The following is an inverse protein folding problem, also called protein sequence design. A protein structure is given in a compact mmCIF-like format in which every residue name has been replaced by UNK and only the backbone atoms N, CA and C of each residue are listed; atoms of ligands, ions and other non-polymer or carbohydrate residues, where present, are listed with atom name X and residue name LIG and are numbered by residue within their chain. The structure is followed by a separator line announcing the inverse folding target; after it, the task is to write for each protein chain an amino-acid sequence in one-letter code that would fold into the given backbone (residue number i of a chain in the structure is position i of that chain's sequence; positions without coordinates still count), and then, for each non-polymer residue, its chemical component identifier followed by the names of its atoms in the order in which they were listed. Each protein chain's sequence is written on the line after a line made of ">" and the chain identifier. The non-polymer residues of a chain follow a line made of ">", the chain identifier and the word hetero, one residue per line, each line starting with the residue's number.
data_IF_407301630267
#
_entry.id   IF_407301630267
#
_cell.length_a   1.000
_cell.length_b   1.000
_cell.length_c   1.000
_cell.angle_alpha   90.00
_cell.angle_beta   90.00
_cell.angle_gamma   90.00
#
_symmetry.space_group_name_H-M   'P 1'
#
loop_
_entity.id
_entity.type
_entity.pdbx_description
1 polymer ?
#
# COMPACT_ATOMS: atom_id res chain seq x y z
N UNK A 1 52.88 36.52 49.28
CA UNK A 1 52.02 35.76 48.94
C UNK A 1 51.14 36.58 47.90
N UNK A 2 51.67 36.85 46.78
CA UNK A 2 50.61 36.40 45.98
C UNK A 2 49.10 36.21 46.09
N UNK A 3 48.30 37.12 45.42
CA UNK A 3 48.10 37.37 44.13
C UNK A 3 47.33 38.78 43.97
N UNK A 4 47.86 40.10 43.10
CA UNK A 4 47.40 40.35 41.36
C UNK A 4 46.20 40.90 41.22
N UNK A 5 45.70 41.84 41.54
CA UNK A 5 44.57 42.55 40.36
C UNK A 5 45.55 43.54 39.25
N UNK A 6 44.55 42.74 38.13
CA UNK A 6 44.95 43.62 36.93
C UNK A 6 43.34 43.56 36.15
N UNK A 7 42.92 44.67 36.25
CA UNK A 7 41.47 45.17 35.33
C UNK A 7 42.22 45.40 34.10
N UNK A 8 42.03 45.20 33.21
CA UNK A 8 42.31 45.22 31.30
C UNK A 8 41.27 46.11 30.39
N UNK A 9 41.70 47.03 30.54
CA UNK A 9 40.79 47.56 29.47
C UNK A 9 39.43 47.34 27.91
N UNK A 10 38.51 47.98 28.02
CA UNK A 10 37.98 47.62 26.76
C UNK A 10 39.02 48.59 25.39
N UNK A 11 39.03 47.89 24.17
CA UNK A 11 39.92 48.02 23.16
C UNK A 11 38.90 47.83 21.97
N UNK A 12 38.04 48.30 20.91
CA UNK A 12 37.54 47.82 19.80
C UNK A 12 38.67 47.44 18.62
N UNK A 13 38.71 46.76 18.10
CA UNK A 13 39.35 46.44 16.56
C UNK A 13 38.38 45.56 15.40
N UNK A 14 37.75 46.15 14.71
CA UNK A 14 37.36 45.49 13.81
C UNK A 14 38.32 44.71 12.59
N UNK A 15 38.29 43.70 12.18
CA UNK A 15 38.81 42.93 10.96
C UNK A 15 38.25 41.83 10.62
N UNK A 16 38.01 42.19 9.74
CA UNK A 16 37.11 41.37 8.85
C UNK A 16 38.16 39.63 8.62
N UNK A 17 37.20 39.03 8.70
CA UNK A 17 37.73 37.15 7.93
C UNK A 17 36.30 36.83 7.53
N UNK A 18 35.84 36.71 5.98
CA UNK A 18 34.86 35.98 5.77
C UNK A 18 35.19 34.41 5.67
N UNK A 19 34.84 33.88 6.65
CA UNK A 19 35.05 32.67 6.84
C UNK A 19 34.07 32.03 5.81
N UNK A 20 33.44 31.68 4.59
CA UNK A 20 32.18 30.76 4.18
C UNK A 20 32.10 29.70 4.70
N UNK A 21 30.94 29.78 5.57
CA UNK A 21 30.25 29.01 5.82
C UNK A 21 29.93 28.01 4.88
N UNK A 22 30.33 26.91 4.50
CA UNK A 22 30.23 25.91 3.63
C UNK A 22 28.91 25.17 4.50
N UNK A 23 28.01 25.96 3.59
CA UNK A 23 26.31 25.76 4.07
C UNK A 23 26.88 24.03 2.97
N UNK A 24 26.90 22.80 3.66
CA UNK A 24 26.63 21.92 2.77
C UNK A 24 24.88 21.54 2.79
N UNK A 25 25.11 21.31 1.39
CA UNK A 25 24.17 21.60 0.85
C UNK A 25 23.19 20.14 1.82
N UNK A 26 21.92 20.96 2.33
CA UNK A 26 21.29 19.86 2.95
C UNK A 26 21.14 18.92 1.84
N UNK A 27 21.28 17.65 2.19
CA UNK A 27 20.92 16.21 1.32
C UNK A 27 19.53 16.34 1.01
N UNK A 28 19.29 16.19 -0.50
CA UNK A 28 17.95 16.44 -1.27
C UNK A 28 16.66 15.83 -0.48
N UNK A 29 16.57 15.18 0.73
CA UNK A 29 15.69 14.11 1.00
C UNK A 29 14.32 14.58 1.40
N UNK A 30 13.63 13.22 0.15
CA UNK A 30 11.78 13.13 0.14
C UNK A 30 11.78 12.01 1.09
N UNK A 31 10.62 13.01 1.61
CA UNK A 31 10.02 11.82 2.84
C UNK A 31 8.40 11.73 2.10
N UNK A 32 8.41 10.06 2.12
CA UNK A 32 7.29 9.50 1.46
C UNK A 32 6.44 8.19 2.60
N UNK A 33 4.98 9.32 2.86
CA UNK A 33 4.50 7.78 4.17
C UNK A 33 3.30 7.14 3.51
N UNK A 34 2.94 6.69 3.76
CA UNK A 34 1.10 5.93 3.65
C UNK A 34 1.08 4.24 3.52
N UNK A 35 0.38 3.69 2.64
CA UNK A 35 -0.15 2.67 2.24
C UNK A 35 1.05 1.22 2.94
N UNK A 36 1.13 0.77 3.61
CA UNK A 36 1.95 -0.61 3.41
C UNK A 36 1.93 -1.52 2.55
N UNK A 37 1.09 -1.56 1.69
CA UNK A 37 0.57 -2.28 0.47
C UNK A 37 1.82 -1.41 -0.83
N UNK A 38 1.60 -0.55 -1.05
CA UNK A 38 2.62 0.44 -1.70
C UNK A 38 3.94 0.79 -1.00
N UNK A 39 4.07 0.44 0.09
CA UNK A 39 5.60 1.07 0.48
C UNK A 39 6.44 -0.19 -0.11
N UNK A 40 6.69 -1.03 -0.75
CA UNK A 40 7.42 -1.92 -1.04
C UNK A 40 7.58 -1.76 -2.70
N UNK A 41 6.74 -0.91 -3.42
CA UNK A 41 6.55 -0.74 -4.20
C UNK A 41 7.17 1.07 -4.61
N UNK A 42 7.22 1.70 -3.48
CA UNK A 42 7.78 3.18 -3.70
C UNK A 42 9.35 2.83 -3.47
N UNK A 43 9.60 2.10 -1.53
CA UNK A 43 10.37 1.78 -1.39
C UNK A 43 11.61 1.08 -2.66
N UNK A 44 11.13 0.20 -3.87
CA UNK A 44 11.92 -0.09 -4.92
C UNK A 44 12.27 0.90 -5.47
N UNK A 45 11.46 1.41 -5.87
CA UNK A 45 11.61 2.90 -6.81
C UNK A 45 12.46 3.91 -6.05
N UNK A 46 12.31 3.94 -4.93
CA UNK A 46 13.62 5.15 -4.00
C UNK A 46 15.20 4.51 -4.06
N UNK A 47 15.08 3.05 -4.32
CA UNK A 47 16.40 2.34 -4.00
C UNK A 47 16.74 2.79 -5.10
N UNK A 48 15.97 2.58 -6.59
CA UNK A 48 16.73 2.39 -8.08
C UNK A 48 16.84 4.29 -7.89
N UNK A 49 16.32 4.79 -7.79
CA UNK A 49 16.15 6.34 -8.00
C UNK A 49 17.86 6.84 -7.28
N UNK A 50 17.78 6.86 -5.97
CA UNK A 50 18.96 6.91 -5.18
C UNK A 50 20.40 6.38 -5.64
N UNK A 51 20.10 5.08 -6.01
CA UNK A 51 21.68 4.41 -6.98
C UNK A 51 21.70 5.68 -8.64
N UNK A 52 20.43 6.28 -9.11
CA UNK A 52 20.82 6.97 -10.27
C UNK A 52 21.78 8.32 -9.87
N UNK A 53 20.88 9.01 -8.91
CA UNK A 53 21.63 10.46 -8.66
C UNK A 53 21.82 10.10 -6.75
N UNK A 54 23.11 10.25 -7.21
CA UNK A 54 24.09 10.62 -5.88
C UNK A 54 23.52 11.64 -5.77
N UNK A 55 23.48 11.85 -4.13
CA UNK A 55 23.25 12.79 -3.25
C UNK A 55 21.87 13.10 -2.82
N UNK A 56 20.97 12.13 -3.32
CA UNK A 56 19.72 12.25 -2.92
C UNK A 56 19.16 11.42 -2.06
N UNK A 57 18.30 11.76 -1.17
CA UNK A 57 18.07 10.47 -0.14
C UNK A 57 16.28 10.24 -0.17
N UNK A 58 15.75 9.36 -0.18
CA UNK A 58 13.67 9.20 -0.48
C UNK A 58 14.05 8.21 1.18
N UNK A 59 13.05 8.59 2.55
CA UNK A 59 12.74 8.04 2.97
C UNK A 59 11.51 7.46 2.86
N UNK A 60 11.13 5.98 2.80
CA UNK A 60 9.90 5.60 2.82
C UNK A 60 9.30 4.69 3.82
N UNK A 61 8.19 5.36 4.52
CA UNK A 61 7.77 5.13 5.99
C UNK A 61 6.09 4.28 5.42
N UNK A 62 6.22 3.31 6.44
CA UNK A 62 4.47 2.93 6.15
C UNK A 62 4.47 2.91 7.07
N UNK A 63 2.79 3.78 6.98
CA UNK A 63 1.94 4.03 8.55
C UNK A 63 0.52 4.55 8.19
N UNK A 64 0.33 3.44 6.87
CA UNK A 64 -1.35 2.89 6.49
C UNK A 64 -1.90 4.22 5.87
N UNK A 65 -2.42 3.99 4.63
CA UNK A 65 -2.95 5.08 3.98
C UNK A 65 -4.07 6.36 4.70
N UNK A 66 -4.92 5.93 5.55
CA UNK A 66 -5.55 7.06 6.16
C UNK A 66 -4.51 7.51 7.20
N UNK A 67 -3.84 7.23 7.98
CA UNK A 67 -3.02 8.35 8.63
C UNK A 67 -1.88 8.92 8.08
N UNK A 68 -0.72 8.09 6.72
CA UNK A 68 -0.39 8.46 6.29
C UNK A 68 -1.14 9.93 5.45
N UNK A 69 -2.38 9.78 4.71
CA UNK A 69 -2.73 11.03 4.18
C UNK A 69 -2.77 12.49 4.98
N UNK A 70 -3.09 12.17 6.46
CA UNK A 70 -3.58 12.78 7.85
C UNK A 70 -1.58 13.35 7.97
N UNK A 71 -1.14 12.97 7.97
CA UNK A 71 0.39 13.39 7.92
C UNK A 71 1.35 14.33 6.91
N UNK A 72 0.92 13.73 5.65
CA UNK A 72 0.72 14.63 4.19
C UNK A 72 0.00 15.75 4.54
N UNK A 73 -0.97 15.68 4.79
CA UNK A 73 -1.87 16.79 4.67
C UNK A 73 -1.59 18.21 5.91
N UNK A 74 -0.84 17.59 7.00
CA UNK A 74 -0.67 18.45 8.36
C UNK A 74 -0.14 19.47 8.15
N UNK A 75 0.40 20.08 6.76
CA UNK A 75 1.34 20.97 6.45
C UNK A 75 2.44 21.15 5.40
N UNK A 76 2.68 22.62 5.11
CA UNK A 76 3.67 22.72 4.20
C UNK A 76 5.02 23.34 4.85
N UNK A 77 6.07 22.72 4.40
CA UNK A 77 7.88 22.63 4.79
C UNK A 77 8.25 21.43 5.02
N UNK A 78 9.78 21.58 5.74
CA UNK A 78 10.93 20.44 5.25
C UNK A 78 10.26 19.32 6.59
N UNK A 79 9.52 19.46 7.40
CA UNK A 79 9.10 18.60 8.46
C UNK A 79 7.78 17.57 8.49
N UNK A 80 7.26 17.88 7.13
CA UNK A 80 6.01 17.27 7.01
C UNK A 80 6.54 16.62 5.10
N UNK A 81 5.70 15.43 5.44
CA UNK A 81 5.71 14.23 3.97
C UNK A 81 5.61 15.26 2.65
N UNK A 82 6.60 14.98 2.13
CA UNK A 82 6.36 15.56 0.49
C UNK A 82 5.58 14.89 -0.42
N UNK A 83 5.15 13.48 0.10
CA UNK A 83 4.85 12.51 -0.71
C UNK A 83 3.74 11.66 0.27
N UNK A 84 3.04 10.88 -0.35
CA UNK A 84 2.19 9.53 0.02
C UNK A 84 1.91 8.67 -0.64
N UNK A 85 1.98 7.53 -0.10
CA UNK A 85 1.68 6.64 -1.15
C UNK A 85 -0.04 5.80 -0.43
N UNK A 86 -0.72 5.16 -1.16
CA UNK A 86 -2.11 4.85 -1.10
C UNK A 86 -3.07 3.52 -1.60
N UNK A 87 -3.41 3.31 -1.40
CA UNK A 87 -4.21 2.13 -1.66
C UNK A 87 -5.57 2.31 -1.99
N UNK A 88 -6.12 3.22 -1.97
CA UNK A 88 -7.24 4.06 -2.34
C UNK A 88 -7.22 5.53 -2.71
N UNK A 89 -8.34 5.86 -3.66
CA UNK A 89 -8.35 7.32 -3.83
C UNK A 89 -8.50 8.57 -2.78
N UNK A 90 -7.87 9.22 -2.58
CA UNK A 90 -8.09 10.67 -1.92
C UNK A 90 -9.63 10.92 -1.64
N UNK A 91 -9.91 11.32 -0.16
CA UNK A 91 -11.31 11.51 0.02
C UNK A 91 -11.70 12.79 -0.34
N UNK A 92 -12.81 13.65 -0.87
CA UNK A 92 -13.12 14.66 -0.64
C UNK A 92 -12.86 15.66 0.54
N UNK A 93 -13.26 14.88 1.94
CA UNK A 93 -12.75 15.31 3.11
C UNK A 93 -11.56 15.50 3.76
N UNK A 94 -10.99 14.53 2.84
CA UNK A 94 -9.32 14.27 3.27
C UNK A 94 -8.46 15.78 2.64
N UNK A 95 -8.88 16.15 1.27
CA UNK A 95 -8.80 16.97 0.79
C UNK A 95 -8.76 18.12 1.34
N UNK A 96 -9.73 17.95 2.19
CA UNK A 96 -10.26 19.48 2.69
C UNK A 96 -9.60 19.95 3.88
N UNK A 97 -9.14 18.83 4.60
CA UNK A 97 -8.13 18.71 5.45
C UNK A 97 -6.84 19.29 4.82
N UNK A 98 -6.52 19.12 3.86
CA UNK A 98 -5.12 19.47 3.29
C UNK A 98 -5.18 20.41 2.99
N UNK A 99 -6.31 21.53 2.14
CA UNK A 99 -6.44 22.56 1.77
C UNK A 99 -6.47 23.42 2.91
N UNK A 100 -7.61 22.78 4.21
CA UNK A 100 -7.59 24.10 5.34
C UNK A 100 -6.11 24.21 6.04
N UNK A 101 -5.27 22.95 5.49
CA UNK A 101 -3.58 22.64 5.92
C UNK A 101 -2.44 23.82 4.93
N UNK A 102 -3.08 24.40 4.24
CA UNK A 102 -1.95 25.08 2.71
C UNK A 102 -1.96 24.06 1.84
N UNK A 103 -2.04 22.96 1.67
CA UNK A 103 -1.41 21.68 0.23
C UNK A 103 -2.59 21.98 0.13
N UNK A 104 -2.96 22.64 -1.19
CA UNK A 104 -3.90 23.34 -2.35
C UNK A 104 -3.72 22.43 -3.47
N UNK A 105 -1.85 22.10 -3.63
CA UNK A 105 -1.67 21.74 -5.00
C UNK A 105 -1.36 20.45 -4.88
N UNK A 106 -2.25 19.28 -4.62
CA UNK A 106 -2.16 17.74 -4.23
C UNK A 106 -2.11 16.98 -5.60
N UNK A 107 -0.63 16.80 -6.64
CA UNK A 107 -1.02 15.67 -7.72
C UNK A 107 -1.02 14.25 -7.50
N UNK A 108 -2.00 14.26 -8.27
CA UNK A 108 -2.52 12.49 -7.89
C UNK A 108 -1.66 11.80 -9.41
N UNK A 109 -0.83 10.58 -8.53
CA UNK A 109 -0.12 9.87 -9.58
C UNK A 109 -0.69 8.46 -9.40
N UNK A 110 -1.76 8.03 -10.66
CA UNK A 110 -2.09 6.93 -10.17
C UNK A 110 -1.25 5.53 -11.01
N UNK A 111 -0.78 4.77 -9.77
CA UNK A 111 0.44 4.17 -10.19
C UNK A 111 0.45 2.78 -10.73
N UNK A 112 -0.95 2.05 -10.68
CA UNK A 112 -0.79 0.32 -11.04
C UNK A 112 -2.00 0.08 -9.98
N UNK A 113 -2.48 -1.15 -10.39
CA UNK A 113 -3.17 -2.10 -9.89
C UNK A 113 -3.04 -2.93 -8.74
N UNK A 114 -3.21 -3.17 -7.57
CA UNK A 114 -3.12 -4.33 -6.64
C UNK A 114 -4.16 -5.43 -6.98
N UNK A 115 -3.64 -6.60 -7.56
CA UNK A 115 -4.10 -7.79 -7.34
C UNK A 115 -4.13 -8.80 -6.14
N UNK A 116 -5.16 -9.08 -5.48
CA UNK A 116 -4.54 -10.06 -4.19
C UNK A 116 -5.80 -11.25 -4.83
N UNK A 117 -4.98 -12.26 -5.05
CA UNK A 117 -5.22 -13.67 -5.49
C UNK A 117 -5.25 -14.87 -4.45
N UNK A 118 -6.59 -15.73 -4.70
CA UNK A 118 -6.22 -16.67 -3.59
C UNK A 118 -6.23 -17.95 -5.00
N UNK A 119 -4.80 -18.70 -4.44
CA UNK A 119 -4.45 -20.06 -5.09
C UNK A 119 -5.05 -21.50 -4.52
N UNK A 120 -5.11 -22.50 -5.22
CA UNK A 120 -5.06 -23.64 -5.45
C UNK A 120 -3.78 -24.63 -5.87
N UNK A 121 -3.48 -25.89 -5.17
CA UNK A 121 -3.31 -27.14 -5.95
C UNK A 121 -3.68 -27.05 -8.05
N UNK A 122 -2.72 -27.42 -8.55
CA UNK A 122 -3.47 -27.69 -10.00
C UNK A 122 -3.99 -29.35 -9.99
N UNK A 123 -5.22 -29.20 -11.02
CA UNK A 123 -5.62 -30.08 -10.68
C UNK A 123 -6.68 -30.60 -9.62
N UNK A 124 -7.00 -29.98 -8.98
CA UNK A 124 -7.92 -29.93 -7.90
C UNK A 124 -8.93 -29.36 -8.72
N UNK A 125 -10.30 -29.68 -8.10
CA UNK A 125 -11.64 -29.22 -8.18
C UNK A 125 -11.71 -27.63 -8.59
N UNK A 126 -11.97 -26.78 -8.83
CA UNK A 126 -12.20 -25.65 -9.42
C UNK A 126 -13.15 -24.95 -7.68
N UNK A 127 -12.51 -23.94 -7.51
CA UNK A 127 -12.81 -23.32 -6.29
C UNK A 127 -13.83 -22.32 -6.62
N UNK A 128 -14.62 -22.07 -5.78
CA UNK A 128 -15.29 -20.73 -6.08
C UNK A 128 -15.78 -20.03 -4.75
N UNK A 129 -15.38 -18.94 -4.23
CA UNK A 129 -16.24 -18.67 -2.80
C UNK A 129 -16.53 -17.19 -3.01
N UNK A 130 -17.25 -16.76 -2.02
CA UNK A 130 -17.55 -15.38 -1.98
C UNK A 130 -16.86 -14.82 -0.73
N UNK A 131 -16.91 -13.11 -0.88
CA UNK A 131 -15.92 -12.61 0.00
C UNK A 131 -16.27 -12.57 1.16
N UNK A 132 -17.57 -13.12 1.00
CA UNK A 132 -18.53 -13.42 2.69
C UNK A 132 -18.10 -14.59 2.88
N UNK A 133 -17.95 -15.75 2.60
CA UNK A 133 -17.43 -16.95 2.74
C UNK A 133 -15.63 -17.38 3.13
N UNK A 134 -15.06 -16.05 2.29
CA UNK A 134 -14.00 -16.54 2.64
C UNK A 134 -13.54 -15.87 4.22
N UNK A 135 -14.35 -14.45 4.39
CA UNK A 135 -14.60 -13.42 5.75
C UNK A 135 -14.55 -14.61 7.14
N UNK A 136 -16.05 -15.31 6.53
CA UNK A 136 -16.60 -16.43 7.45
C UNK A 136 -15.61 -17.24 7.68
N UNK A 137 -14.95 -17.80 6.87
CA UNK A 137 -13.49 -18.88 7.27
C UNK A 137 -12.22 -18.54 7.94
N UNK A 138 -12.24 -17.03 7.88
CA UNK A 138 -11.13 -16.48 8.09
C UNK A 138 -10.71 -15.78 9.37
N UNK A 139 -11.94 -15.44 9.77
CA UNK A 139 -11.90 -14.38 10.62
C UNK A 139 -11.75 -15.16 12.52
N UNK A 140 -11.20 -14.08 13.08
CA UNK A 140 -10.87 -14.84 13.98
C UNK A 140 -12.35 -14.83 15.01
N UNK A 141 -13.01 -14.06 14.36
CA UNK A 141 -14.49 -13.59 15.22
C UNK A 141 -15.54 -13.85 14.28
N UNK A 142 -15.91 -14.36 13.08
CA UNK A 142 -17.24 -13.36 12.24
C UNK A 142 -18.47 -13.06 12.52
N UNK A 143 -18.07 -11.98 12.76
CA UNK A 143 -19.53 -10.65 12.53
C UNK A 143 -20.07 -10.85 14.63
N UNK A 144 -18.08 -10.66 15.24
CA UNK A 144 -18.02 -10.94 16.70
C UNK A 144 -18.50 -11.93 17.21
N UNK A 145 -18.83 -13.11 16.65
CA UNK A 145 -19.25 -14.70 17.07
C UNK A 145 -18.04 -15.55 17.20
N UNK A 146 -18.13 -16.62 18.09
CA UNK A 146 -17.20 -17.45 18.05
C UNK A 146 -16.61 -18.59 16.99
N UNK A 147 -15.64 -18.13 16.15
CA UNK A 147 -15.35 -19.36 15.35
C UNK A 147 -15.34 -20.69 15.10
N UNK A 148 -16.31 -21.15 14.60
CA UNK A 148 -16.02 -22.49 14.62
C UNK A 148 -15.98 -23.41 13.76
N UNK A 149 -16.38 -22.77 12.05
CA UNK A 149 -15.74 -23.62 10.94
C UNK A 149 -14.16 -24.39 10.94
N UNK A 150 -14.51 -25.06 10.39
CA UNK A 150 -13.23 -26.53 10.68
C UNK A 150 -13.07 -26.94 8.91
N UNK A 151 -14.36 -26.91 8.08
CA UNK A 151 -14.23 -27.22 6.76
C UNK A 151 -15.06 -26.05 5.94
N UNK A 152 -15.00 -26.11 4.49
CA UNK A 152 -15.25 -25.12 4.12
C UNK A 152 -17.08 -25.12 3.81
N UNK A 153 -17.34 -26.73 3.95
CA UNK A 153 -18.63 -26.67 4.10
C UNK A 153 -19.95 -26.12 5.37
N UNK A 154 -18.46 -26.05 6.51
CA UNK A 154 -19.27 -25.50 7.71
C UNK A 154 -19.28 -24.10 7.65
N UNK A 155 -18.43 -23.33 6.73
CA UNK A 155 -18.83 -21.88 6.56
C UNK A 155 -20.29 -21.47 5.09
N UNK A 156 -20.47 -22.68 3.85
CA UNK A 156 -21.64 -22.98 3.48
C UNK A 156 -21.74 -24.05 3.06
N UNK A 157 -22.90 -24.63 3.49
CA UNK A 157 -23.63 -26.26 2.73
C UNK A 157 -23.12 -26.92 1.17
N UNK A 158 -23.21 -25.45 0.55
CA UNK A 158 -22.67 -25.33 -0.84
C UNK A 158 -21.48 -25.71 -1.54
N UNK A 159 -20.24 -25.24 -0.39
CA UNK A 159 -19.31 -25.21 -0.35
C UNK A 159 -18.36 -27.15 0.00
N UNK A 160 -17.37 -27.62 -0.94
CA UNK A 160 -17.04 -29.17 -0.55
C UNK A 160 -16.25 -28.83 1.07
N UNK A 161 -16.41 -30.27 1.44
CA UNK A 161 -15.94 -30.91 2.95
C UNK A 161 -14.46 -31.34 3.03
N UNK A 162 -13.81 -29.92 2.83
CA UNK A 162 -12.39 -29.75 2.78
C UNK A 162 -12.03 -28.90 3.86
N UNK A 163 -11.08 -29.60 4.71
CA UNK A 163 -10.49 -28.68 6.13
C UNK A 163 -9.92 -27.64 5.25
N UNK A 164 -10.70 -26.06 6.17
CA UNK A 164 -10.12 -25.07 5.96
C UNK A 164 -8.74 -25.04 6.48
N UNK A 165 -7.63 -24.55 5.38
CA UNK A 165 -6.08 -24.71 5.25
C UNK A 165 -5.61 -23.92 4.34
N UNK A 166 -5.72 -21.89 5.24
CA UNK A 166 -4.76 -21.07 4.34
C UNK A 166 -3.54 -20.65 4.47
N UNK A 167 -2.46 -20.91 3.73
CA UNK A 167 -1.08 -20.40 3.36
C UNK A 167 -1.15 -19.07 3.12
N UNK A 168 -0.55 -17.98 3.71
CA UNK A 168 -0.87 -16.67 3.30
C UNK A 168 0.20 -15.48 4.44
N UNK A 169 0.61 -14.45 4.43
CA UNK A 169 1.63 -13.69 4.43
C UNK A 169 1.29 -13.53 6.31
N UNK A 170 2.53 -12.97 6.51
CA UNK A 170 2.52 -12.48 8.16
C UNK A 170 1.81 -11.23 8.59
N UNK A 171 1.78 -10.88 9.69
CA UNK A 171 0.67 -9.76 10.49
C UNK A 171 1.81 -8.32 9.37
N UNK A 172 3.21 -8.86 8.93
CA UNK A 172 3.92 -7.64 8.97
C UNK A 172 3.69 -6.94 6.94
N UNK A 173 2.97 -8.03 6.25
CA UNK A 173 3.06 -8.00 4.87
C UNK A 173 1.70 -6.89 4.04
N UNK A 174 2.58 -6.21 3.58
CA UNK A 174 1.29 -5.43 2.57
C UNK A 174 0.07 -6.27 1.75
N UNK A 175 0.74 -7.71 1.94
CA UNK A 175 -0.56 -8.84 0.85
C UNK A 175 -1.34 -9.20 1.91
N UNK A 176 -0.89 -9.32 3.31
CA UNK A 176 -1.95 -9.10 4.64
C UNK A 176 -2.71 -8.27 4.94
N UNK A 177 -2.38 -7.01 4.70
CA UNK A 177 -3.26 -5.76 4.33
C UNK A 177 -4.21 -5.65 3.60
N UNK A 178 -3.75 -6.42 2.21
CA UNK A 178 -5.00 -6.99 1.25
C UNK A 178 -5.42 -7.32 1.25
N UNK A 179 -4.71 -8.28 2.03
CA UNK A 179 -6.35 -9.40 1.90
C UNK A 179 -7.53 -8.63 3.35
N UNK A 180 -7.03 -8.37 4.13
CA UNK A 180 -7.81 -7.83 5.50
C UNK A 180 -9.03 -6.34 4.57
N UNK A 181 -8.20 -5.48 3.87
CA UNK A 181 -9.15 -4.25 2.97
C UNK A 181 -10.13 -4.97 1.78
N UNK A 182 -9.28 -5.92 0.93
CA UNK A 182 -10.26 -5.98 -0.28
C UNK A 182 -11.34 -6.95 -0.22
N UNK A 183 -10.80 -7.95 1.22
CA UNK A 183 -11.84 -9.36 1.34
C UNK A 183 -12.44 -9.53 2.67
N UNK A 184 -11.55 -9.31 3.72
CA UNK A 184 -12.01 -9.71 4.81
C UNK A 184 -13.18 -8.74 5.51
N UNK A 185 -12.54 -7.17 5.25
CA UNK A 185 -14.08 -5.86 5.39
C UNK A 185 -14.89 -5.98 4.45
N UNK A 186 -14.63 -6.23 3.48
CA UNK A 186 -15.88 -6.46 2.61
C UNK A 186 -16.85 -7.63 3.09
N UNK A 187 -16.41 -9.51 3.39
CA UNK A 187 -17.17 -9.88 3.60
C UNK A 187 -17.64 -9.59 5.10
N UNK A 188 -17.01 -8.93 5.67
CA UNK A 188 -17.59 -8.42 7.10
C UNK A 188 -18.84 -7.34 7.31
N UNK A 189 -18.76 -6.22 6.61
CA UNK A 189 -19.84 -5.05 5.84
C UNK A 189 -21.16 -6.17 4.69
N UNK A 190 -20.77 -7.19 4.68
CA UNK A 190 -22.21 -7.41 4.04
C UNK A 190 -23.75 -7.55 5.24
N UNK A 191 -23.04 -7.92 6.43
CA UNK A 191 -23.59 -7.29 7.35
C UNK A 191 -23.76 -5.88 7.51
N UNK A 192 -25.30 -5.60 7.58
CA UNK A 192 -25.61 -4.74 7.78
C UNK A 192 -25.51 -3.88 9.43
N UNK A 193 -24.66 -5.04 10.21
CA UNK A 193 -24.74 -4.54 11.65
C UNK A 193 -23.15 -4.00 12.18
N UNK A 194 -22.34 -4.72 11.48
CA UNK A 194 -20.99 -4.58 11.03
C UNK A 194 -20.86 -2.78 10.31
N UNK A 195 -21.63 -2.46 9.29
CA UNK A 195 -21.65 -1.29 8.84
C UNK A 195 -22.00 0.10 9.53
N UNK A 196 -22.57 -0.16 10.49
CA UNK A 196 -23.34 0.29 11.48
C UNK A 196 -22.26 0.34 12.67
N UNK A 197 -21.76 -0.20 13.03
CA UNK A 197 -20.28 -0.68 13.69
C UNK A 197 -19.39 0.40 13.08
N UNK A 198 -18.89 0.34 12.03
CA UNK A 198 -18.09 0.90 11.58
C UNK A 198 -18.19 2.59 11.54
N UNK A 199 -19.79 3.17 11.35
CA UNK A 199 -19.88 4.60 11.98
C UNK A 199 -19.71 4.93 13.05
N UNK A 200 -19.99 4.04 14.04
CA UNK A 200 -19.99 3.98 15.71
C UNK A 200 -18.73 3.72 16.04
N UNK A 201 -17.96 3.42 15.19
CA UNK A 201 -15.98 2.99 16.43
C UNK A 201 -15.93 1.84 14.99
N UNK A 202 -14.85 2.89 14.53
CA UNK A 202 -13.90 2.22 13.22
C UNK A 202 -12.86 1.22 14.00
N UNK A 203 -12.36 1.54 15.07
CA UNK A 203 -11.61 0.50 15.73
C UNK A 203 -11.85 -0.82 15.96
N UNK A 204 -13.17 -0.81 16.71
CA UNK A 204 -13.80 -2.03 16.80
C UNK A 204 -14.19 -2.97 15.62
N UNK A 205 -14.87 -1.81 14.40
CA UNK A 205 -14.64 -2.54 13.35
C UNK A 205 -13.83 -3.37 13.04
N UNK A 206 -12.95 -2.38 12.61
CA UNK A 206 -11.73 -3.13 12.33
C UNK A 206 -11.03 -4.13 12.96
N UNK A 207 -10.82 -4.16 14.41
CA UNK A 207 -10.72 -5.48 15.67
C UNK A 207 -11.35 -6.58 15.10
N UNK A 208 -12.61 -6.18 14.63
CA UNK A 208 -13.72 -7.37 14.57
C UNK A 208 -13.96 -8.10 12.63
N UNK A 209 -13.67 -7.10 11.82
CA UNK A 209 -13.68 -7.41 10.58
C UNK A 209 -11.88 -8.00 9.32
N UNK A 210 -11.00 -7.62 10.40
CA UNK A 210 -10.14 -7.85 9.62
C UNK A 210 -8.77 -8.87 10.70
N UNK A 211 -9.51 -9.33 11.83
CA UNK A 211 -9.10 -10.23 12.59
C UNK A 211 -8.75 -11.34 12.57
N UNK A 212 -7.81 -12.02 11.73
CA UNK A 212 -7.56 -13.68 11.46
C UNK A 212 -7.56 -14.61 12.14
N UNK A 213 -8.05 -15.70 12.02
CA UNK A 213 -8.28 -16.88 13.40
C UNK A 213 -6.80 -17.07 13.10
N UNK A 214 -6.23 -18.06 14.36
CA UNK A 214 -4.88 -18.42 15.07
C UNK A 214 -5.32 -19.68 15.38
N UNK A 215 -6.24 -20.60 15.18
CA UNK A 215 -6.66 -21.86 15.33
C UNK A 215 -5.61 -22.76 14.54
N UNK A 216 -4.82 -22.41 13.35
CA UNK A 216 -4.18 -23.37 12.81
C UNK A 216 -5.54 -23.64 10.90
N UNK A 217 -6.09 -22.96 11.37
CA UNK A 217 -6.94 -23.01 9.37
C UNK A 217 -5.92 -21.71 8.88
N UNK A 218 -5.66 -21.07 9.47
CA UNK A 218 -4.68 -19.82 8.66
C UNK A 218 -3.17 -20.00 9.42
N UNK A 219 -2.31 -20.40 8.39
CA UNK A 219 -0.90 -20.92 8.50
C UNK A 219 0.00 -19.39 7.91
N UNK A 220 1.04 -19.03 8.78
CA UNK A 220 1.23 -17.99 8.27
C UNK A 220 3.22 -18.48 7.29
N UNK A 221 3.13 -18.28 5.63
CA UNK A 221 3.86 -18.57 5.13
C UNK A 221 5.55 -17.84 4.84
N UNK A 222 5.51 -16.97 5.42
CA UNK A 222 6.33 -16.00 5.46
C UNK A 222 6.06 -15.21 4.35
N UNK A 223 7.28 -14.42 4.29
CA UNK A 223 6.97 -13.15 2.83
C UNK A 223 7.27 -13.15 1.30
N UNK A 224 8.06 -15.14 1.81
CA UNK A 224 8.49 -15.38 -0.04
C UNK A 224 6.92 -15.79 -0.67
N UNK A 225 6.12 -15.25 -1.66
CA UNK A 225 5.20 -15.89 -2.76
C UNK A 225 6.10 -16.99 -3.34
N UNK A 226 7.04 -17.32 -4.18
CA UNK A 226 7.71 -18.19 -4.26
C UNK A 226 7.52 -19.87 -3.89
N UNK A 227 8.00 -19.17 -3.05
CA UNK A 227 7.67 -20.36 -1.39
C UNK A 227 6.29 -20.87 -1.34
N UNK A 228 5.71 -19.60 -0.91
CA UNK A 228 4.28 -20.34 -0.98
C UNK A 228 3.34 -20.74 -2.35
N UNK A 229 3.77 -20.43 -3.07
CA UNK A 229 3.49 -21.69 -4.20
C UNK A 229 3.70 -22.80 -4.48
N UNK A 230 4.84 -22.84 -3.84
CA UNK A 230 5.70 -24.02 -3.51
C UNK A 230 5.20 -24.81 -2.72
N UNK A 231 4.59 -24.29 -1.39
CA UNK A 231 3.82 -24.87 -0.47
C UNK A 231 2.07 -25.20 -0.82
N UNK A 232 1.69 -24.80 -1.62
CA UNK A 232 0.17 -25.02 -1.69
C UNK A 232 0.54 -25.90 -3.22
N UNK A 233 1.38 -25.61 -3.93
CA UNK A 233 1.67 -26.80 -4.92
C UNK A 233 1.41 -28.37 -4.58
N UNK A 234 2.57 -28.54 -3.25
CA UNK A 234 2.19 -29.55 -2.67
C UNK A 234 1.35 -30.49 -1.84
N UNK A 235 0.08 -29.39 -1.58
CA UNK A 235 -0.31 -29.28 -0.78
C UNK A 235 -1.96 -29.59 -0.76
N UNK A 236 -2.39 -30.59 -1.81
CA UNK A 236 -3.76 -30.79 -2.14
C UNK A 236 -4.85 -30.42 -0.88
N UNK A 237 -5.94 -29.78 -1.84
CA UNK A 237 -6.87 -28.35 -0.68
C UNK A 237 -6.03 -27.63 0.14
N UNK A 238 -5.27 -27.15 0.08
CA UNK A 238 -4.98 -26.19 0.60
C UNK A 238 -5.34 -24.72 -0.28
N UNK A 239 -5.55 -23.10 0.34
CA UNK A 239 -5.45 -22.49 -0.32
C UNK A 239 -4.23 -21.15 -0.25
N UNK A 240 -3.78 -20.88 -1.31
CA UNK A 240 -2.69 -19.79 -0.77
C UNK A 240 -2.98 -18.47 -1.11
N UNK A 241 -2.76 -17.09 -0.13
CA UNK A 241 -2.99 -16.09 -0.51
C UNK A 241 -1.59 -15.24 -1.15
N UNK A 242 -1.86 -14.72 -2.48
CA UNK A 242 -0.94 -14.02 -2.96
C UNK A 242 -0.96 -12.76 -4.24
N UNK A 243 -0.18 -12.04 -4.33
CA UNK A 243 0.01 -11.23 -5.78
C UNK A 243 -0.48 -11.38 -7.01
N UNK A 244 -1.41 -11.10 -7.92
CA UNK A 244 -1.29 -11.65 -9.29
C UNK A 244 -0.41 -12.34 -10.30
N UNK A 245 0.72 -11.72 -9.77
CA UNK A 245 2.14 -12.08 -10.86
C UNK A 245 2.54 -13.26 -10.21
N UNK A 246 2.34 -13.75 -9.27
CA UNK A 246 2.71 -15.12 -8.61
C UNK A 246 2.13 -16.05 -8.95
N UNK A 247 0.77 -15.80 -9.30
CA UNK A 247 -0.24 -16.87 -9.99
C UNK A 247 0.01 -16.78 -11.34
N UNK A 248 0.25 -16.15 -12.28
CA UNK A 248 0.51 -15.61 -13.51
C UNK A 248 1.88 -16.28 -13.96
N UNK A 249 2.70 -16.36 -13.25
CA UNK A 249 4.52 -16.60 -13.29
C UNK A 249 3.90 -18.54 -13.03
N UNK A 250 3.25 -19.16 -12.48
CA UNK A 250 3.16 -20.30 -12.03
C UNK A 250 1.82 -21.12 -11.87
N UNK A 251 1.15 -20.74 -13.03
CA UNK A 251 0.14 -21.23 -13.55
C UNK A 251 -0.11 -22.61 -14.08
N UNK A 252 1.39 -23.18 -14.58
CA UNK A 252 1.97 -24.89 -14.96
C UNK A 252 1.69 -25.77 -13.21
N UNK A 253 1.93 -24.82 -12.18
CA UNK A 253 2.24 -25.88 -10.81
C UNK A 253 0.04 -25.14 -9.81
N UNK A 254 0.14 -24.11 -10.16
CA UNK A 254 -1.23 -23.59 -9.53
C UNK A 254 -2.46 -23.32 -10.33
N UNK A 255 -3.85 -23.04 -9.30
CA UNK A 255 -4.79 -22.50 -10.49
C UNK A 255 -5.29 -21.58 -9.25
N UNK A 256 -5.81 -20.46 -10.15
CA UNK A 256 -7.00 -19.71 -9.33
C UNK A 256 -7.67 -20.35 -8.52
N UNK A 257 -8.07 -19.52 -7.69
CA UNK A 257 -9.70 -19.82 -6.93
C UNK A 257 -10.51 -18.59 -7.09
N UNK A 258 -11.49 -18.52 -7.76
CA UNK A 258 -12.32 -17.70 -8.11
C UNK A 258 -13.15 -16.76 -7.00
N UNK A 259 -13.02 -15.49 -7.27
CA UNK A 259 -13.86 -14.55 -6.08
C UNK A 259 -15.32 -14.29 -6.75
N UNK A 260 -16.19 -14.69 -6.30
CA UNK A 260 -17.45 -14.31 -6.64
C UNK A 260 -18.08 -14.83 -8.41
N UNK A 261 -17.41 -16.14 -8.76
CA UNK A 261 -17.48 -16.31 -9.82
C UNK A 261 -16.80 -15.56 -10.76
N UNK A 262 -15.81 -14.14 -10.24
CA UNK A 262 -14.90 -13.83 -10.91
C UNK A 262 -13.32 -14.41 -10.58
N UNK A 263 -12.94 -15.13 -11.92
CA UNK A 263 -11.39 -15.79 -11.73
C UNK A 263 -10.61 -14.51 -12.22
N UNK A 264 -9.15 -14.48 -11.32
CA UNK A 264 -8.42 -13.56 -11.65
C UNK A 264 -7.79 -13.56 -12.59
N UNK A 265 -7.26 -12.30 -13.37
CA UNK A 265 -6.48 -12.44 -14.73
C UNK A 265 -6.61 -10.80 -14.79
N UNK A 266 -5.43 -10.53 -15.82
CA UNK A 266 -5.05 -9.12 -16.16
C UNK A 266 -5.89 -8.26 -16.21
N UNK A 267 -7.10 -8.83 -17.51
CA UNK A 267 -7.71 -8.07 -17.71
C UNK A 267 -9.44 -7.42 -16.69
N UNK A 268 -9.80 -8.85 -15.80
CA UNK A 268 -10.49 -8.52 -14.50
C UNK A 268 -10.01 -8.03 -13.44
N UNK A 269 -8.44 -7.58 -13.20
CA UNK A 269 -8.15 -6.67 -12.29
C UNK A 269 -7.12 -5.65 -12.57
N UNK A 270 -7.40 -5.26 -14.36
CA UNK A 270 -6.86 -4.23 -14.80
C UNK A 270 -8.50 -3.35 -14.82
N UNK A 271 -9.39 -3.85 -15.07
CA UNK A 271 -11.04 -3.25 -15.03
C UNK A 271 -11.54 -3.09 -13.92
N UNK A 272 -10.72 -3.59 -12.63
CA UNK A 272 -11.55 -3.74 -11.63
C UNK A 272 -12.78 -4.34 -11.02
N UNK A 273 -13.13 -5.44 -12.02
CA UNK A 273 -14.13 -6.43 -11.68
C UNK A 273 -14.07 -7.71 -11.06
N UNK A 274 -12.54 -8.07 -10.74
CA UNK A 274 -12.27 -8.85 -9.59
C UNK A 274 -11.81 -8.85 -8.46
N UNK A 275 -12.71 -9.13 -7.52
CA UNK A 275 -12.84 -8.42 -6.15
C UNK A 275 -11.90 -8.51 -5.71
N UNK A 276 -10.53 -8.67 -4.90
CA UNK A 276 -8.97 -8.40 -4.77
C UNK A 276 -8.40 -7.70 -5.75
N UNK A 277 -9.60 -6.46 -6.23
CA UNK A 277 -8.49 -5.69 -6.88
C UNK A 277 -8.41 -4.03 -6.75
N UNK A 278 -7.52 -3.59 -6.62
CA UNK A 278 -7.85 -1.88 -6.52
C UNK A 278 -6.69 -1.12 -7.24
N UNK A 279 -7.09 0.21 -7.43
CA UNK A 279 -6.04 1.37 -7.78
C UNK A 279 -5.10 1.75 -6.75
N UNK A 280 -4.23 2.00 -7.31
CA UNK A 280 -2.93 2.15 -6.01
C UNK A 280 -2.70 3.73 -6.54
N UNK A 281 -2.04 4.45 -5.56
CA UNK A 281 -2.10 5.71 -6.05
C UNK A 281 -0.80 6.52 -5.08
N UNK A 282 0.13 7.56 -5.75
CA UNK A 282 0.69 8.01 -5.57
C UNK A 282 0.48 9.87 -5.33
N UNK A 283 0.39 10.63 -3.79
CA UNK A 283 0.18 11.72 -4.10
C UNK A 283 1.10 12.72 -3.78
N UNK A 284 1.66 13.77 -4.09
CA UNK A 284 2.74 14.08 -4.42
C UNK A 284 2.29 16.27 -3.88
N UNK A 285 3.00 16.67 -2.92
CA UNK A 285 2.97 18.08 -2.23
C UNK A 285 3.43 18.42 -2.96
N UNK A 286 2.66 19.35 -4.37
CA UNK A 286 3.08 20.65 -5.49
C UNK A 286 3.85 21.63 -4.55
N UNK A 287 3.72 22.26 -3.44
CA UNK A 287 3.90 23.06 -3.00
C UNK A 287 5.50 22.82 -2.53
N UNK A 288 5.66 21.82 -2.39
CA UNK A 288 7.41 21.46 -1.79
C UNK A 288 8.47 21.35 -3.01
N UNK A 289 7.51 21.19 -4.22
CA UNK A 289 8.76 20.85 -5.90
C UNK A 289 9.13 22.04 -5.90
N UNK A 290 9.07 23.13 -5.92
CA UNK A 290 10.40 24.13 -5.92
C UNK A 290 11.17 25.03 -5.01
N UNK A 291 10.83 24.06 -4.04
CA UNK A 291 12.16 23.91 -2.63
C UNK A 291 13.01 22.60 -2.83
N UNK A 292 12.30 21.64 -3.66
CA UNK A 292 12.90 20.08 -3.97
C UNK A 292 12.40 19.77 -5.31
N UNK A 293 13.73 19.86 -5.63
CA UNK A 293 13.59 19.70 -7.63
C UNK A 293 13.54 18.23 -7.68
N UNK A 294 14.33 17.35 -6.77
CA UNK A 294 14.47 15.49 -6.63
C UNK A 294 12.55 15.21 -6.78
N UNK A 295 11.61 15.67 -6.44
CA UNK A 295 10.33 15.55 -6.26
C UNK A 295 10.10 15.31 -7.88
N UNK A 296 10.22 16.05 -9.12
CA UNK A 296 10.07 16.21 -10.23
C UNK A 296 10.88 14.51 -10.95
N UNK A 297 12.09 14.41 -10.32
CA UNK A 297 13.32 13.55 -11.10
C UNK A 297 12.40 12.11 -10.32
N UNK A 298 12.19 12.37 -8.95
CA UNK A 298 11.57 10.92 -8.48
C UNK A 298 9.86 10.44 -9.06
N UNK A 299 9.21 11.41 -9.50
CA UNK A 299 7.74 11.52 -10.58
C UNK A 299 8.43 10.52 -11.38
N UNK A 300 9.10 10.98 -12.45
CA UNK A 300 9.86 10.65 -13.73
C UNK A 300 10.21 9.09 -13.47
N UNK A 301 10.64 8.97 -11.94
CA UNK A 301 11.62 7.23 -12.05
C UNK A 301 10.91 6.56 -11.54
N UNK A 302 9.53 7.19 -10.83
CA UNK A 302 8.11 6.23 -10.40
C UNK A 302 7.41 5.79 -11.54
N UNK A 303 6.97 7.02 -13.10
CA UNK A 303 6.81 6.67 -13.99
C UNK A 303 6.97 5.64 -15.00
N UNK A 304 8.50 5.56 -15.12
CA UNK A 304 8.85 4.66 -15.72
C UNK A 304 8.99 3.38 -15.02
N UNK A 305 8.90 3.14 -13.98
CA UNK A 305 8.89 2.19 -12.90
C UNK A 305 7.94 1.12 -13.11
N UNK A 306 6.38 2.08 -13.09
CA UNK A 306 5.08 1.64 -13.71
C UNK A 306 4.77 1.58 -14.73
N UNK A 307 5.27 1.67 -15.95
CA UNK A 307 4.98 1.41 -17.28
C UNK A 307 5.44 0.36 -17.51
N UNK A 308 4.44 -0.45 -18.61
CA UNK A 308 4.19 -1.22 -19.16
C UNK A 308 5.97 -2.09 -19.35
N UNK A 309 6.16 -3.35 -18.70
CA UNK A 309 7.51 -3.80 -19.19
C UNK A 309 8.13 -3.60 -17.64
N UNK A 310 8.07 -2.48 -16.63
CA UNK A 310 8.52 -1.42 -15.82
C UNK A 310 8.91 -2.60 -14.82
N UNK A 311 9.82 -1.90 -13.97
CA UNK A 311 10.06 -2.87 -12.27
C UNK A 311 9.35 -3.46 -12.02
N UNK A 312 8.35 -2.87 -11.68
CA UNK A 312 7.06 -3.14 -10.35
C UNK A 312 6.45 -4.19 -11.02
N UNK A 313 6.49 -4.50 -12.31
CA UNK A 313 5.57 -5.11 -12.78
C UNK A 313 5.89 -6.73 -12.32
N UNK A 314 7.63 -6.93 -12.32
CA UNK A 314 8.01 -7.94 -11.67
C UNK A 314 8.04 -8.32 -10.41
N UNK A 315 7.23 -7.37 -9.82
CA UNK A 315 7.35 -7.41 -7.89
C UNK A 315 5.61 -7.25 -7.53
N UNK A 316 5.07 -7.87 -8.76
CA UNK A 316 3.71 -7.71 -8.58
C UNK A 316 2.41 -6.80 -8.71
N UNK A 317 2.98 -5.50 -9.18
CA UNK A 317 2.10 -4.59 -9.70
C UNK A 317 1.36 -4.44 -11.10
N UNK A 318 0.10 -5.02 -11.19
CA UNK A 318 -0.60 -5.22 -12.04
C UNK A 318 -0.63 -3.76 -13.09
N UNK A 319 -0.01 -3.43 -14.26
CA UNK A 319 -0.49 -2.34 -15.03
C UNK A 319 -1.75 -1.73 -15.19
N UNK A 320 -1.57 -0.41 -14.81
CA UNK A 320 -3.23 0.02 -15.18
C UNK A 320 -3.66 -0.17 -17.10
N UNK A 321 -4.99 -0.39 -17.37
CA UNK A 321 -5.04 -0.72 -18.49
C UNK A 321 -5.12 0.64 -19.65
N UNK A 322 -4.85 0.37 -20.82
CA UNK A 322 -4.26 1.01 -21.96
C UNK A 322 -4.68 2.72 -21.51
N UNK A 323 -5.70 2.80 -21.64
CA UNK A 323 -6.17 4.21 -21.14
C UNK A 323 -6.39 4.74 -19.77
N UNK A 324 -6.22 4.17 -18.81
CA UNK A 324 -5.82 4.61 -17.72
C UNK A 324 -4.40 4.86 -17.19
N UNK A 325 -3.25 4.23 -18.11
CA UNK A 325 -1.83 4.35 -18.14
C UNK A 325 -1.62 5.58 -19.27
N UNK A 326 -2.15 5.71 -20.28
CA UNK A 326 -2.05 6.93 -20.96
C UNK A 326 -2.20 8.32 -20.08
N UNK A 327 -4.02 8.26 -19.10
CA UNK A 327 -3.94 9.59 -17.98
C UNK A 327 -3.09 9.54 -17.31
N UNK A 328 -2.44 8.44 -16.71
CA UNK A 328 -1.63 8.55 -15.56
C UNK A 328 -0.28 9.13 -16.32
N UNK A 329 0.23 8.77 -17.15
CA UNK A 329 1.48 9.53 -18.14
C UNK A 329 1.19 10.80 -18.02
N UNK A 330 0.27 11.19 -18.72
CA UNK A 330 -0.11 12.81 -19.06
C UNK A 330 0.02 13.49 -17.66
N UNK A 331 -0.96 12.67 -16.49
CA UNK A 331 -1.11 13.89 -15.23
C UNK A 331 0.86 13.61 -14.43
N UNK A 332 1.10 12.69 -14.84
CA UNK A 332 2.71 12.63 -14.61
C UNK A 332 3.39 13.77 -14.98
N UNK A 333 3.35 13.97 -16.65
CA UNK A 333 3.73 14.95 -17.02
C UNK A 333 3.14 16.31 -16.97
N UNK A 334 2.13 16.16 -16.79
CA UNK A 334 1.66 18.50 -16.52
C UNK A 334 1.42 18.27 -15.14
N UNK A 335 2.15 17.51 -14.11
CA UNK A 335 2.11 17.96 -12.84
C UNK A 335 0.37 18.75 -12.23
N UNK A 336 -0.44 18.71 -12.93
CA UNK A 336 -1.37 19.10 -12.45
C UNK A 336 -2.33 18.61 -11.35
N UNK A 337 -2.56 19.99 -10.66
CA UNK A 337 -3.40 19.22 -8.93
C UNK A 337 -4.55 18.63 -9.15
N UNK A 338 -5.30 17.69 -8.40
CA UNK A 338 -5.90 16.88 -8.89
C UNK A 338 -6.99 18.23 -8.07
N UNK A 339 -8.06 17.57 -9.60
CA UNK A 339 -9.58 18.40 -9.27
C UNK A 339 -10.42 17.97 -8.48
N UNK A 340 -11.12 18.52 -6.83
CA UNK A 340 -11.81 18.56 -5.48
C UNK A 340 -12.98 17.93 -6.53
N UNK A 341 -13.81 18.35 -7.10
CA UNK A 341 -15.17 18.35 -7.96
C UNK A 341 -14.99 16.69 -8.27
N UNK A 342 -13.57 16.46 -8.51
CA UNK A 342 -13.72 14.86 -9.07
C UNK A 342 -13.35 13.65 -8.25
N UNK A 343 -13.37 14.37 -6.87
CA UNK A 343 -13.13 13.42 -5.44
C UNK A 343 -14.28 12.83 -5.00
N UNK A 344 -14.30 11.44 -4.06
CA UNK A 344 -15.72 10.83 -3.72
C UNK A 344 -15.76 10.75 -2.28
#
# INVERSE_FOLDING_TARGET
>A
MKKLLITLPMAAMLAACGGSGSGGAAADQLKVVGSSTVYPFTTAVAEEFQRANPGTSVIVESTGTGAGIKLFCSGIGAQFPDMVNASRELKASEYEDCANAGVKNVIELPVGIDGLTLIQAKGQPPLNLTVEQIYKGLAANPYGKTQTAQTWADVDPSLPAVKIRVLGPPPTSGTRDSLAELILEKGCDSDPAMKALKEKDKDAHKATCTKIREDGAYVEAGENDNLLVQKVSADPGAIGVLGYSFLEENLDRVAPVSIGGVTPTEATISNLSYPGSRKLYVYVKGEHMAAKPAIKRFIEAYSKATGKGGMLAKRGLVPLGDADSAAATAQAGALAPVDPASLK
#
